data_IF_914093553459
#
_entry.id   IF_914093553459
#
_cell.length_a   1.000
_cell.length_b   1.000
_cell.length_c   1.000
_cell.angle_alpha   90.00
_cell.angle_beta   90.00
_cell.angle_gamma   90.00
#
_symmetry.space_group_name_H-M   'P 1'
#
loop_
_entity.id
_entity.type
_entity.pdbx_description
1 polymer ?
#
# COMPACT_ATOMS: atom_id res chain seq x y z
N UNK A 1 5.21 -16.07 34.37
CA UNK A 1 6.61 -15.73 34.45
C UNK A 1 6.92 -16.67 33.15
N UNK A 2 6.74 -16.85 31.85
CA UNK A 2 7.29 -17.69 31.07
C UNK A 2 7.09 -16.52 29.78
N UNK A 3 8.69 -16.24 29.91
CA UNK A 3 9.22 -15.28 28.84
C UNK A 3 9.34 -16.16 27.71
N UNK A 4 8.59 -16.67 26.30
CA UNK A 4 8.96 -17.41 24.97
C UNK A 4 8.96 -16.23 23.80
N UNK A 5 10.54 -15.10 24.11
CA UNK A 5 10.39 -14.70 22.86
C UNK A 5 10.79 -15.75 21.62
N UNK A 6 9.83 -15.73 20.77
CA UNK A 6 10.35 -16.47 19.54
C UNK A 6 10.80 -15.96 18.93
N UNK A 7 11.80 -16.15 18.97
CA UNK A 7 13.01 -14.94 17.87
C UNK A 7 13.08 -16.11 16.34
N UNK A 8 12.25 -15.65 15.37
CA UNK A 8 12.35 -16.13 14.27
C UNK A 8 13.36 -15.41 13.54
N UNK A 9 14.23 -15.93 12.72
CA UNK A 9 15.71 -16.21 12.57
C UNK A 9 14.95 -15.51 10.86
N UNK A 10 14.59 -14.01 10.80
CA UNK A 10 14.84 -13.32 9.61
C UNK A 10 16.41 -13.62 8.61
N UNK A 11 16.86 -13.73 7.75
CA UNK A 11 17.75 -14.19 7.25
C UNK A 11 18.56 -12.51 7.23
N UNK A 12 19.70 -11.79 7.19
CA UNK A 12 19.64 -10.44 6.83
C UNK A 12 19.61 -10.42 5.72
N UNK A 13 19.19 -8.77 5.56
CA UNK A 13 18.72 -8.27 4.59
C UNK A 13 20.35 -8.36 3.30
N UNK A 14 20.17 -9.07 2.62
CA UNK A 14 21.30 -9.08 1.58
C UNK A 14 21.87 -7.64 1.19
N UNK A 15 22.60 -6.85 1.28
CA UNK A 15 22.98 -5.84 0.87
C UNK A 15 22.42 -5.37 -0.43
N UNK A 16 21.78 -4.67 -0.91
CA UNK A 16 21.22 -4.28 -1.94
C UNK A 16 22.16 -3.69 -2.60
N UNK A 17 22.76 -4.66 -3.71
CA UNK A 17 24.00 -4.66 -4.62
C UNK A 17 23.97 -2.77 -4.78
N UNK A 18 25.11 -2.38 -5.22
CA UNK A 18 25.51 -0.97 -6.03
C UNK A 18 24.70 -1.46 -7.19
N UNK A 19 24.03 -2.05 -7.96
CA UNK A 19 23.21 -2.29 -9.23
C UNK A 19 21.79 -2.16 -8.77
N UNK A 20 21.03 -2.49 -7.76
CA UNK A 20 20.07 -2.26 -7.33
C UNK A 20 19.56 -0.30 -7.38
N UNK A 21 20.94 0.31 -6.75
CA UNK A 21 19.78 1.30 -6.72
C UNK A 21 20.24 1.96 -7.98
N UNK A 22 21.24 2.09 -8.52
CA UNK A 22 21.34 2.37 -10.39
C UNK A 22 20.17 2.37 -10.88
N UNK A 23 19.44 0.72 -11.18
CA UNK A 23 18.34 0.39 -11.54
C UNK A 23 17.33 0.97 -10.78
N UNK A 24 16.84 1.52 -9.99
CA UNK A 24 15.91 2.55 -8.81
C UNK A 24 16.17 4.07 -9.54
N UNK A 25 17.31 4.15 -10.19
CA UNK A 25 17.34 5.71 -10.52
C UNK A 25 16.91 6.09 -12.25
N UNK A 26 16.70 4.72 -12.57
CA UNK A 26 16.34 4.94 -14.26
C UNK A 26 15.03 5.45 -14.65
N UNK A 27 15.02 6.02 -15.40
CA UNK A 27 13.40 6.60 -15.70
C UNK A 27 12.50 5.71 -16.57
N UNK A 28 11.45 5.80 -15.99
CA UNK A 28 10.73 4.66 -16.31
C UNK A 28 9.70 4.96 -17.18
N UNK A 29 8.47 4.49 -17.70
CA UNK A 29 7.05 4.93 -17.99
C UNK A 29 5.89 5.09 -17.14
N UNK A 30 5.20 5.81 -17.13
CA UNK A 30 3.82 5.93 -16.05
C UNK A 30 2.91 4.96 -16.64
N UNK A 31 2.79 3.72 -15.42
CA UNK A 31 1.90 2.81 -15.18
C UNK A 31 0.34 3.12 -15.79
N UNK A 32 -0.44 4.59 -15.74
CA UNK A 32 -1.60 5.01 -15.75
C UNK A 32 -1.33 5.88 -17.10
N UNK A 33 -0.43 6.92 -17.65
CA UNK A 33 -0.55 7.91 -18.26
C UNK A 33 0.21 8.03 -19.72
N UNK A 34 1.11 6.49 -19.19
CA UNK A 34 2.56 6.58 -20.18
C UNK A 34 3.54 7.29 -20.89
N UNK A 35 3.31 8.28 -20.08
CA UNK A 35 4.31 9.65 -20.18
C UNK A 35 5.69 8.97 -19.50
N UNK A 36 6.49 9.52 -20.61
CA UNK A 36 8.18 9.17 -20.39
C UNK A 36 9.11 10.11 -20.81
N UNK A 37 9.98 10.47 -20.03
CA UNK A 37 10.33 9.79 -18.71
C UNK A 37 9.76 10.33 -18.01
N UNK A 38 9.38 8.88 -16.97
CA UNK A 38 8.65 9.24 -15.67
C UNK A 38 8.88 8.51 -14.30
N UNK A 39 8.26 8.64 -13.50
CA UNK A 39 8.60 7.16 -11.96
C UNK A 39 7.17 6.61 -12.76
N UNK A 40 7.46 5.70 -12.17
CA UNK A 40 6.09 4.66 -12.29
C UNK A 40 4.60 4.99 -12.09
N UNK A 41 4.71 6.18 -11.07
CA UNK A 41 3.11 6.56 -11.47
C UNK A 41 3.56 8.11 -11.17
N UNK A 42 3.31 9.10 -11.96
CA UNK A 42 4.10 10.16 -12.38
C UNK A 42 2.88 11.27 -11.12
N UNK A 43 3.79 12.02 -10.69
CA UNK A 43 3.18 13.35 -9.68
C UNK A 43 1.83 14.00 -10.24
N UNK A 44 1.47 14.11 -11.73
CA UNK A 44 0.18 14.39 -12.17
C UNK A 44 -1.17 13.16 -11.98
N UNK A 45 -0.75 12.04 -12.08
CA UNK A 45 -1.68 10.84 -11.70
C UNK A 45 -1.58 10.66 -10.50
N UNK A 46 -0.91 10.53 -9.41
CA UNK A 46 -1.08 10.63 -8.30
C UNK A 46 -2.28 11.73 -7.48
N UNK A 47 -1.73 13.00 -7.80
CA UNK A 47 -2.70 14.16 -8.18
C UNK A 47 -3.93 14.08 -8.61
N UNK A 48 -4.12 13.57 -9.47
CA UNK A 48 -5.68 13.02 -10.21
C UNK A 48 -6.45 11.97 -9.51
N UNK A 49 -5.66 10.76 -9.22
CA UNK A 49 -6.15 10.00 -8.77
C UNK A 49 -5.89 9.20 -7.28
N UNK A 50 -4.93 9.60 -6.80
CA UNK A 50 -5.12 9.34 -5.15
C UNK A 50 -4.70 10.37 -4.45
N UNK A 51 -5.51 11.79 -4.43
CA UNK A 51 -5.81 12.51 -4.16
C UNK A 51 -5.92 12.44 -2.41
N UNK A 52 -5.39 13.32 -1.27
CA UNK A 52 -5.97 13.05 0.16
C UNK A 52 -7.46 13.21 -0.10
N UNK A 53 -8.04 12.60 0.49
CA UNK A 53 -9.33 12.64 1.07
C UNK A 53 -9.95 12.34 2.49
N UNK A 54 -10.78 12.82 2.94
CA UNK A 54 -11.18 12.81 4.07
C UNK A 54 -12.16 11.32 4.34
N UNK A 55 -11.47 10.27 5.16
CA UNK A 55 -12.06 8.68 5.05
C UNK A 55 -12.62 8.62 6.46
N UNK A 56 -13.63 8.04 6.63
CA UNK A 56 -14.14 6.87 7.67
C UNK A 56 -12.69 6.59 8.46
N UNK A 57 -12.10 6.40 10.03
CA UNK A 57 -11.61 6.08 10.31
C UNK A 57 -11.44 4.48 10.88
N UNK A 58 -12.79 4.17 10.42
CA UNK A 58 -13.03 2.64 10.54
C UNK A 58 -12.69 1.83 9.78
N UNK A 59 -13.34 2.27 8.54
CA UNK A 59 -13.50 1.45 7.24
C UNK A 59 -12.32 2.01 5.80
N UNK A 60 -12.35 2.81 6.11
CA UNK A 60 -11.25 3.87 5.32
C UNK A 60 -12.00 4.77 4.13
N UNK A 61 -13.75 4.19 3.90
CA UNK A 61 -14.57 4.69 3.13
C UNK A 61 -14.62 6.34 2.85
N UNK A 62 -14.70 7.05 1.47
CA UNK A 62 -14.55 8.34 1.59
C UNK A 62 -15.29 9.36 2.35
N UNK A 63 -15.50 10.33 3.13
CA UNK A 63 -16.55 10.70 3.78
C UNK A 63 -16.42 12.30 3.76
N UNK A 64 -17.72 13.24 3.98
CA UNK A 64 -17.52 14.44 3.89
C UNK A 64 -16.23 14.96 4.68
N UNK A 65 -16.07 16.22 4.65
CA UNK A 65 -14.47 16.68 5.61
C UNK A 65 -15.67 17.39 7.05
N UNK A 66 -14.82 17.04 8.23
CA UNK A 66 -15.64 17.09 9.88
C UNK A 66 -15.95 15.52 9.68
N UNK A 67 -16.34 14.67 9.21
CA UNK A 67 -17.14 13.23 9.77
C UNK A 67 -16.26 12.35 10.12
N UNK A 68 -16.20 11.92 11.15
CA UNK A 68 -14.82 11.22 11.88
C UNK A 68 -14.96 9.17 11.11
N UNK A 69 -16.63 9.04 11.17
CA UNK A 69 -17.27 8.12 10.98
C UNK A 69 -18.56 7.89 10.00
N UNK A 70 -18.08 6.96 8.86
CA UNK A 70 -19.50 6.96 7.80
C UNK A 70 -20.79 6.34 8.59
N UNK A 71 -21.78 6.53 8.51
CA UNK A 71 -23.29 5.84 8.82
C UNK A 71 -23.00 4.30 9.21
N UNK A 72 -22.69 3.53 8.18
CA UNK A 72 -22.66 2.20 8.31
C UNK A 72 -21.73 1.62 9.56
N UNK A 73 -20.87 2.22 9.76
CA UNK A 73 -19.71 2.27 10.97
C UNK A 73 -20.07 2.84 12.27
N UNK A 74 -21.30 3.94 12.11
CA UNK A 74 -22.41 4.06 13.15
C UNK A 74 -22.82 2.86 14.12
N UNK A 75 -23.61 2.09 12.74
CA UNK A 75 -24.77 1.39 13.13
C UNK A 75 -23.96 -0.19 13.06
N UNK A 76 -23.10 -0.60 12.59
CA UNK A 76 -22.16 -1.52 12.78
C UNK A 76 -20.74 -1.46 12.83
N UNK A 77 -20.09 -1.18 13.51
CA UNK A 77 -19.00 -0.82 13.46
C UNK A 77 -18.12 -2.69 13.39
N UNK A 78 -17.23 -2.45 12.70
CA UNK A 78 -16.13 -3.92 12.20
C UNK A 78 -14.99 -3.91 13.60
N UNK A 79 -14.62 -4.80 13.48
CA UNK A 79 -14.09 -5.63 14.95
C UNK A 79 -12.66 -4.86 14.33
N UNK A 80 -12.18 -3.87 13.66
CA UNK A 80 -11.10 -2.98 13.77
C UNK A 80 -10.75 -1.65 14.01
N UNK A 81 -9.75 -1.38 15.16
CA UNK A 81 -9.56 0.00 15.59
C UNK A 81 -9.47 0.79 14.15
N UNK A 82 -8.68 0.68 13.61
CA UNK A 82 -8.84 2.03 12.02
C UNK A 82 -8.26 0.96 11.07
N UNK A 83 -8.68 1.79 9.80
CA UNK A 83 -8.50 1.47 8.48
C UNK A 83 -8.08 2.31 7.58
N UNK A 84 -7.09 2.38 7.33
CA UNK A 84 -6.40 3.18 6.34
C UNK A 84 -5.92 3.01 5.14
N UNK A 85 -6.00 4.03 3.95
CA UNK A 85 -6.03 3.97 2.36
C UNK A 85 -5.75 4.78 1.80
N UNK A 86 -4.57 4.14 1.26
CA UNK A 86 -3.84 5.31 0.28
C UNK A 86 -4.63 6.10 -1.30
N UNK A 87 -5.31 5.26 -1.85
CA UNK A 87 -6.39 6.38 -2.73
C UNK A 87 -8.17 5.23 -2.36
N UNK A 88 -8.64 6.10 -3.62
CA UNK A 88 -10.04 4.95 -3.69
C UNK A 88 -9.66 4.14 -4.47
N UNK A 89 -10.90 3.05 -4.28
CA UNK A 89 -11.03 1.81 -5.40
C UNK A 89 -11.55 2.02 -6.69
N UNK A 90 -10.94 3.36 -6.97
CA UNK A 90 -11.69 3.83 -8.55
C UNK A 90 -10.59 3.74 -9.43
N UNK A 91 -10.94 3.74 -11.12
CA UNK A 91 -9.85 3.97 -12.31
C UNK A 91 -9.12 4.78 -11.92
N UNK A 92 -7.23 4.51 -12.30
CA UNK A 92 -7.20 3.47 -12.19
C UNK A 92 -6.59 2.18 -11.93
N UNK A 93 -6.94 2.25 -10.49
CA UNK A 93 -6.18 1.40 -9.43
C UNK A 93 -6.42 -0.25 -9.06
N UNK A 94 -7.81 -0.67 -9.56
CA UNK A 94 -8.59 -1.37 -9.49
C UNK A 94 -7.94 -2.65 -10.88
N UNK A 95 -8.03 -2.11 -12.10
CA UNK A 95 -7.08 -2.74 -13.20
C UNK A 95 -5.15 -3.55 -13.24
N UNK A 96 -4.47 -2.33 -11.88
CA UNK A 96 -3.70 -2.28 -11.75
C UNK A 96 -3.13 -3.45 -10.64
N UNK A 97 -4.05 -3.15 -9.68
CA UNK A 97 -4.42 -4.20 -8.60
C UNK A 97 -4.16 -5.44 -9.24
N UNK A 98 -5.48 -5.92 -10.22
CA UNK A 98 -5.75 -7.13 -10.59
C UNK A 98 -4.48 -7.48 -11.74
N UNK A 99 -3.70 -6.77 -12.22
CA UNK A 99 -2.66 -6.67 -12.85
C UNK A 99 -1.54 -7.48 -11.82
N UNK A 100 -1.45 -6.98 -11.03
CA UNK A 100 -0.68 -7.12 -9.76
C UNK A 100 -0.61 -8.31 -9.34
N UNK A 101 -1.94 -8.94 -8.66
CA UNK A 101 -2.69 -9.56 -8.17
C UNK A 101 -2.51 -11.27 -8.93
N UNK A 102 -3.16 -10.71 -10.18
CA UNK A 102 -3.02 -12.02 -10.97
C UNK A 102 -2.67 -12.36 -12.20
N UNK A 103 -2.04 -11.12 -12.69
CA UNK A 103 -1.21 -11.14 -14.18
C UNK A 103 0.25 -11.30 -14.08
N UNK A 104 0.64 -12.01 -13.04
CA UNK A 104 2.23 -11.62 -12.82
C UNK A 104 3.06 -10.71 -12.77
N UNK A 105 2.32 -9.35 -13.15
CA UNK A 105 3.00 -8.14 -13.08
C UNK A 105 4.03 -7.61 -11.55
N UNK A 106 4.35 -8.07 -11.19
CA UNK A 106 5.45 -8.19 -10.08
C UNK A 106 5.87 -6.98 -9.98
N UNK A 107 6.15 -6.51 -10.70
CA UNK A 107 6.65 -4.96 -10.57
C UNK A 107 6.14 -3.81 -10.49
N UNK A 108 4.90 -4.05 -10.63
CA UNK A 108 3.88 -3.19 -9.40
C UNK A 108 4.10 -3.05 -8.26
N UNK A 109 4.61 -3.93 -7.64
CA UNK A 109 4.77 -3.60 -5.86
C UNK A 109 5.31 -2.59 -5.30
N UNK A 110 6.70 -2.21 -6.22
CA UNK A 110 6.92 -0.90 -5.57
C UNK A 110 6.42 0.17 -5.87
N UNK A 111 6.00 0.80 -6.97
CA UNK A 111 5.30 1.79 -6.76
C UNK A 111 3.90 1.52 -5.90
N UNK A 112 3.27 0.86 -5.60
CA UNK A 112 2.06 0.54 -4.45
C UNK A 112 2.87 0.87 -3.27
N UNK A 113 3.68 0.15 -2.87
CA UNK A 113 4.24 0.52 -1.35
C UNK A 113 4.86 1.92 -1.73
N UNK A 114 5.38 2.86 -2.81
CA UNK A 114 6.06 4.12 -2.75
C UNK A 114 4.42 5.05 -2.54
N UNK A 115 3.36 4.71 -3.06
CA UNK A 115 1.72 5.24 -3.22
C UNK A 115 1.26 4.82 -1.70
N UNK A 116 1.21 4.06 -1.14
CA UNK A 116 0.92 3.75 0.06
C UNK A 116 1.34 4.42 1.38
N UNK A 117 3.16 4.56 1.43
CA UNK A 117 3.87 5.50 2.14
C UNK A 117 4.19 6.68 1.99
N UNK A 118 3.14 7.17 0.97
CA UNK A 118 3.27 8.61 0.81
C UNK A 118 2.21 8.69 1.27
N UNK A 119 1.35 8.29 2.08
CA UNK A 119 0.37 8.84 3.26
C UNK A 119 0.92 9.38 4.53
N UNK A 120 0.71 10.70 5.01
CA UNK A 120 0.84 10.97 5.92
C UNK A 120 0.91 10.35 7.32
N UNK A 121 -0.01 9.67 7.71
CA UNK A 121 -0.32 8.80 8.52
C UNK A 121 0.29 7.51 8.80
N UNK A 122 0.98 6.50 7.54
CA UNK A 122 1.43 5.73 7.34
C UNK A 122 2.70 5.32 8.64
N UNK A 123 3.68 6.25 8.46
CA UNK A 123 4.68 6.34 9.27
C UNK A 123 4.31 6.16 10.54
N UNK A 124 3.68 7.02 11.48
CA UNK A 124 2.68 7.17 12.56
C UNK A 124 2.32 5.63 12.98
N UNK A 125 1.46 5.02 12.02
CA UNK A 125 0.58 4.05 12.25
C UNK A 125 1.85 2.72 12.14
N UNK A 126 2.89 2.70 11.29
CA UNK A 126 3.89 1.66 11.44
C UNK A 126 4.94 1.93 12.75
N UNK A 127 5.06 3.19 13.49
CA UNK A 127 5.48 2.97 14.53
C UNK A 127 4.92 3.08 15.92
N UNK A 128 3.64 2.67 15.43
CA UNK A 128 2.73 2.50 16.84
C UNK A 128 2.27 1.03 17.19
N UNK A 129 2.68 0.47 15.96
CA UNK A 129 2.18 -1.10 15.57
C UNK A 129 3.17 -2.02 16.65
N UNK A 130 3.33 -2.81 17.69
CA UNK A 130 3.81 -3.96 17.86
C UNK A 130 4.51 -5.17 16.71
N UNK A 131 3.42 -5.19 16.00
CA UNK A 131 3.20 -6.34 14.69
C UNK A 131 3.21 -5.82 13.29
N UNK A 132 3.58 -6.18 12.50
CA UNK A 132 3.09 -5.97 10.99
C UNK A 132 3.09 -7.42 10.50
N UNK A 133 1.56 -7.50 10.45
CA UNK A 133 1.22 -9.12 9.49
C UNK A 133 0.79 -8.45 7.79
N UNK A 134 1.77 -8.89 6.85
CA UNK A 134 1.52 -9.25 5.61
C UNK A 134 0.33 -9.97 5.52
N UNK A 135 -0.65 -9.68 4.65
CA UNK A 135 -1.82 -10.59 3.68
C UNK A 135 -1.21 -11.90 3.60
N UNK A 136 -1.24 -13.08 3.93
CA UNK A 136 -1.08 -14.44 3.79
C UNK A 136 -1.29 -14.97 1.75
N UNK A 137 -0.43 -15.08 1.47
CA UNK A 137 -0.73 -15.72 0.15
C UNK A 137 -1.67 -17.10 0.31
N UNK A 138 -2.65 -17.38 -0.90
CA UNK A 138 -3.29 -18.60 -0.90
C UNK A 138 -1.70 -19.73 -1.02
N UNK A 139 -1.91 -21.27 -0.61
CA UNK A 139 -0.71 -22.12 -0.46
C UNK A 139 -1.12 -22.30 -2.28
N UNK A 140 -1.44 -22.21 -3.11
CA UNK A 140 -1.86 -22.25 -4.50
C UNK A 140 -0.79 -21.61 -4.96
N UNK A 141 -0.73 -20.52 -4.72
CA UNK A 141 0.09 -18.58 -5.71
C UNK A 141 1.31 -18.61 -4.37
N UNK A 142 1.78 -19.69 -3.75
CA UNK A 142 3.11 -19.94 -3.04
C UNK A 142 3.98 -20.49 -4.11
N UNK A 143 3.64 -21.19 -4.61
CA UNK A 143 4.25 -22.36 -5.62
C UNK A 143 4.89 -21.72 -7.04
N UNK A 144 3.82 -20.64 -7.47
CA UNK A 144 4.20 -19.66 -8.59
C UNK A 144 5.49 -18.45 -8.25
#
# INVERSE_FOLDING_TARGET
>A
MLSHRAMWPFPPSRPAGLFTSLLARLPSQCAVCRTWPSRPVCDACVARFAPPTARCGRCALPVPEGVSRCGECVKHPPPLDACLAACTYAWPWPDAIAAFKFRGEAGRAGPFATLLRSGPWVEPALEACDIVLPMPLAPGRLRE
#
